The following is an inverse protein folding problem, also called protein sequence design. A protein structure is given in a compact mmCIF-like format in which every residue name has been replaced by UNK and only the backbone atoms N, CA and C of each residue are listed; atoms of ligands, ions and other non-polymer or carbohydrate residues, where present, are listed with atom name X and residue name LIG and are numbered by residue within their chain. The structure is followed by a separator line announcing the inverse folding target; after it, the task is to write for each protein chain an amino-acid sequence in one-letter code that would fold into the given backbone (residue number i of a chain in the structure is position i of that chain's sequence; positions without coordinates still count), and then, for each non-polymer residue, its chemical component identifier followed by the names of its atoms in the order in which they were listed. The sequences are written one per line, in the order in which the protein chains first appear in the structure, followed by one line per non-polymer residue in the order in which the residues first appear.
data_IF_966017137917
#
_entry.id   IF_966017137917
#
_cell.length_a   1.000
_cell.length_b   1.000
_cell.length_c   1.000
_cell.angle_alpha   90.00
_cell.angle_beta   90.00
_cell.angle_gamma   90.00
#
_symmetry.space_group_name_H-M   'P 1'
#
loop_
_entity.id
_entity.type
_entity.pdbx_description
1 polymer ?
#
# COMPACT_ATOMS: atom_id res chain seq x y z
N UNK A 1 0.08 -9.42 15.06
CA UNK A 1 0.56 -8.72 14.73
C UNK A 1 1.25 -7.19 15.25
N UNK A 2 2.09 -6.62 15.49
CA UNK A 2 2.64 -5.45 16.38
C UNK A 2 2.91 -4.47 15.53
N UNK A 3 3.28 -3.25 16.73
CA UNK A 3 3.10 -1.93 16.66
C UNK A 3 4.92 -1.83 15.49
N UNK A 4 5.71 -3.03 16.09
CA UNK A 4 7.11 -3.20 16.03
C UNK A 4 7.30 -3.40 14.20
N UNK A 5 6.84 -4.51 14.21
CA UNK A 5 6.69 -5.13 12.77
C UNK A 5 5.92 -4.52 11.77
N UNK A 6 5.02 -3.64 11.98
CA UNK A 6 4.71 -2.45 11.10
C UNK A 6 5.80 -1.53 10.90
N UNK A 7 6.04 -0.83 12.22
CA UNK A 7 7.70 0.00 11.85
C UNK A 7 8.54 -0.42 11.27
N UNK A 8 9.22 -1.77 11.58
CA UNK A 8 9.87 -2.57 11.09
C UNK A 8 9.94 -2.40 9.57
N UNK A 9 8.84 -2.49 8.64
CA UNK A 9 8.30 -2.88 7.42
C UNK A 9 8.79 -1.47 6.95
N UNK A 10 7.66 -0.66 7.32
CA UNK A 10 8.26 0.56 6.72
C UNK A 10 9.61 1.47 6.89
N UNK A 11 10.60 0.72 7.77
CA UNK A 11 12.22 1.23 8.25
C UNK A 11 12.67 0.88 6.54
N UNK A 12 11.95 -0.72 6.69
CA UNK A 12 13.38 -1.47 5.37
C UNK A 12 12.53 -1.35 4.32
N UNK A 13 11.16 -0.57 4.00
CA UNK A 13 10.79 -0.17 2.70
C UNK A 13 11.38 0.84 2.14
N UNK A 14 12.01 2.20 3.12
CA UNK A 14 13.02 3.19 2.93
C UNK A 14 14.01 2.78 2.59
N UNK A 15 14.40 2.05 3.14
CA UNK A 15 15.81 1.67 3.32
C UNK A 15 16.11 1.23 1.56
N UNK A 16 14.98 0.35 1.16
CA UNK A 16 15.11 -0.23 -0.14
C UNK A 16 14.77 0.56 -1.13
N UNK A 17 13.93 1.63 -0.85
CA UNK A 17 13.86 2.63 -1.70
C UNK A 17 14.66 3.96 -1.95
N UNK A 18 15.33 4.23 -0.42
CA UNK A 18 16.10 5.46 -0.75
C UNK A 18 14.93 6.52 0.11
N UNK A 19 15.45 7.67 0.72
CA UNK A 19 14.60 8.35 1.01
C UNK A 19 14.24 9.64 0.39
N UNK A 20 14.86 9.81 -0.19
CA UNK A 20 14.25 11.17 -0.98
C UNK A 20 12.65 10.63 -2.21
N UNK A 21 12.88 9.08 -2.23
CA UNK A 21 12.33 8.49 -3.66
C UNK A 21 11.01 8.16 -2.46
N UNK A 22 11.16 7.69 -1.14
CA UNK A 22 10.47 7.13 -0.24
C UNK A 22 9.03 8.05 0.11
N UNK A 23 9.76 9.47 0.50
CA UNK A 23 8.78 10.61 0.62
C UNK A 23 8.11 11.22 -0.28
N UNK A 24 8.64 11.04 -1.82
CA UNK A 24 7.65 11.52 -2.83
C UNK A 24 6.75 10.53 -2.83
N UNK A 25 6.72 9.30 -2.77
CA UNK A 25 5.88 8.48 -3.22
C UNK A 25 5.21 8.30 -1.70
N UNK A 26 5.41 8.29 -0.68
CA UNK A 26 4.46 8.24 0.09
C UNK A 26 4.42 9.82 1.19
N UNK A 27 3.70 10.40 0.74
CA UNK A 27 3.99 11.98 1.67
C UNK A 27 2.92 11.92 2.90
N UNK A 28 1.98 10.94 2.59
CA UNK A 28 1.33 10.68 4.51
C UNK A 28 1.24 9.65 4.52
N UNK A 29 0.83 9.23 5.53
CA UNK A 29 0.44 7.74 6.10
C UNK A 29 -1.27 8.32 6.92
N UNK A 30 -1.97 7.43 6.00
CA UNK A 30 -3.53 7.23 6.98
C UNK A 30 -3.75 6.23 7.65
N UNK A 31 -3.89 5.90 8.73
CA UNK A 31 -4.66 4.34 9.45
C UNK A 31 -5.71 4.92 10.42
N UNK A 32 -6.30 3.56 10.81
CA UNK A 32 -7.18 3.38 12.23
C UNK A 32 -6.46 3.79 13.36
N UNK A 33 -7.08 3.24 14.46
CA UNK A 33 -6.61 3.28 15.42
C UNK A 33 -6.25 1.95 16.21
N UNK A 34 -6.12 1.30 15.22
CA UNK A 34 -5.46 -0.43 15.53
C UNK A 34 -4.01 -0.16 16.21
N UNK A 35 -4.06 -0.89 16.98
CA UNK A 35 -2.67 -1.53 17.78
C UNK A 35 -1.63 -1.25 17.32
N UNK A 36 -1.27 -1.83 15.99
CA UNK A 36 -0.70 -2.61 15.39
C UNK A 36 -0.05 -1.15 14.77
N UNK A 37 -1.06 0.10 14.24
CA UNK A 37 -0.01 0.93 14.08
C UNK A 37 0.04 2.45 14.91
N UNK A 38 0.02 2.17 16.06
CA UNK A 38 -0.35 3.18 17.32
C UNK A 38 1.21 4.04 17.25
N UNK A 39 2.47 3.64 16.65
CA UNK A 39 3.74 3.68 16.82
C UNK A 39 3.73 4.07 15.34
N UNK A 40 3.51 4.23 13.96
CA UNK A 40 3.41 4.71 13.00
C UNK A 40 4.32 6.39 12.93
N UNK A 41 4.09 6.98 13.80
CA UNK A 41 4.70 8.46 13.85
C UNK A 41 5.86 8.16 14.02
N UNK A 42 6.65 7.26 14.39
CA UNK A 42 8.08 7.18 14.57
C UNK A 42 8.51 6.78 13.59
N UNK A 43 8.39 6.42 12.67
CA UNK A 43 8.52 5.83 11.39
C UNK A 43 8.38 7.06 10.01
N UNK A 44 7.25 7.98 10.07
CA UNK A 44 7.16 8.91 9.33
C UNK A 44 6.43 9.86 9.68
N UNK A 45 6.68 11.00 9.32
CA UNK A 45 6.25 12.36 10.40
C UNK A 45 5.21 12.89 9.90
N UNK A 46 4.53 12.56 8.77
CA UNK A 46 2.82 12.77 8.63
C UNK A 46 2.07 11.41 8.74
N UNK A 47 1.66 11.29 9.71
CA UNK A 47 0.65 10.22 10.04
C UNK A 47 -0.53 10.86 10.52
N UNK A 48 -1.66 10.86 9.86
CA UNK A 48 -2.70 10.93 10.42
C UNK A 48 -4.08 9.66 10.76
N UNK A 49 -4.50 9.33 11.42
CA UNK A 49 -5.88 8.63 12.49
C UNK A 49 -6.68 8.58 11.81
N UNK A 50 -7.63 7.71 11.73
CA UNK A 50 -9.21 8.10 11.50
C UNK A 50 -9.80 8.19 12.97
N UNK A 51 -10.52 9.33 12.97
CA UNK A 51 -11.65 9.61 14.22
C UNK A 51 -12.49 8.51 14.87
N UNK A 52 -12.53 8.41 16.06
CA UNK A 52 -13.03 7.15 17.01
C UNK A 52 -14.98 6.81 16.36
N UNK A 53 -14.98 6.15 16.23
CA UNK A 53 -16.95 5.88 15.34
C UNK A 53 -16.72 7.02 14.09
N UNK A 54 -15.51 6.98 13.34
CA UNK A 54 -15.94 7.48 12.18
C UNK A 54 -15.87 6.20 11.05
N UNK A 55 -16.79 5.36 10.96
CA UNK A 55 -16.27 4.31 9.65
C UNK A 55 -15.86 4.94 8.41
N UNK A 56 -16.65 6.10 7.93
CA UNK A 56 -16.73 6.20 6.45
C UNK A 56 -15.56 7.13 6.04
N UNK A 57 -14.55 7.02 7.19
CA UNK A 57 -13.16 8.20 6.61
C UNK A 57 -12.03 7.24 6.31
N UNK A 58 -12.53 5.61 6.86
CA UNK A 58 -11.73 4.23 6.75
C UNK A 58 -12.77 3.38 5.56
N UNK A 59 -13.67 4.24 4.42
CA UNK A 59 -14.62 2.84 3.63
C UNK A 59 -13.26 2.43 2.01
N UNK A 60 -12.05 2.80 2.02
CA UNK A 60 -11.27 2.27 0.93
C UNK A 60 -10.24 0.95 1.90
N UNK A 61 -10.03 0.82 3.05
CA UNK A 61 -9.86 -0.14 3.69
C UNK A 61 -10.79 -1.10 3.84
N UNK A 62 -11.99 -1.07 4.12
CA UNK A 62 -13.11 -1.82 4.03
C UNK A 62 -12.96 -2.50 2.63
N UNK A 63 -13.19 -1.81 1.35
CA UNK A 63 -12.90 -1.69 0.43
C UNK A 63 -11.93 -3.30 0.35
N UNK A 64 -10.32 -3.23 0.08
CA UNK A 64 -9.47 -3.68 -0.01
C UNK A 64 -9.43 -5.01 1.10
N UNK A 65 -10.05 -5.46 2.54
CA UNK A 65 -10.43 -5.91 3.12
C UNK A 65 -10.96 -6.87 2.56
N UNK A 66 -12.13 -6.59 2.19
CA UNK A 66 -13.33 -7.14 0.90
C UNK A 66 -12.94 -7.75 -0.09
N UNK A 67 -11.79 -7.48 -0.54
CA UNK A 67 -11.03 -7.76 -2.17
C UNK A 67 -10.03 -9.02 -1.50
N UNK A 68 -9.29 -8.95 -0.27
CA UNK A 68 -8.32 -9.99 -0.03
C UNK A 68 -9.38 -11.06 0.24
N UNK A 69 -10.65 -10.77 0.84
CA UNK A 69 -11.10 -12.09 1.36
C UNK A 69 -12.14 -12.72 0.21
N UNK A 70 -11.89 -12.46 -0.63
CA UNK A 70 -12.08 -13.40 -2.07
C UNK A 70 -11.13 -14.36 -2.15
N UNK A 71 -9.78 -14.35 -1.89
CA UNK A 71 -8.26 -14.94 -2.09
C UNK A 71 -8.38 -16.00 -0.73
N UNK A 72 -8.57 -15.16 0.10
CA UNK A 72 -8.28 -15.26 2.08
C UNK A 72 -9.55 -15.45 2.21
N UNK A 73 -9.96 -16.77 2.52
CA UNK A 73 -11.03 -17.88 3.82
C UNK A 73 -11.63 -17.36 4.71
N UNK A 74 -12.76 -16.47 5.15
CA UNK A 74 -12.35 -16.06 6.77
C UNK A 74 -12.00 -16.89 7.68
N UNK A 75 -11.07 -17.13 8.81
CA UNK A 75 -10.92 -17.71 9.75
C UNK A 75 -9.58 -18.87 9.50
N UNK A 76 -9.15 -18.74 8.36
CA UNK A 76 -7.79 -19.34 8.01
C UNK A 76 -6.96 -17.86 8.28
N UNK A 77 -6.11 -18.49 9.00
CA UNK A 77 -4.52 -17.88 9.39
C UNK A 77 -3.57 -17.73 7.83
N UNK A 78 -3.31 -16.45 7.94
CA UNK A 78 -2.77 -15.98 6.59
C UNK A 78 -1.64 -16.62 6.25
N UNK A 79 -0.60 -17.03 7.36
CA UNK A 79 0.48 -18.26 7.60
C UNK A 79 0.74 -19.42 6.51
N UNK A 80 -0.86 -19.92 6.63
CA UNK A 80 -1.88 -21.01 5.71
C UNK A 80 -1.14 -21.17 4.32
N UNK A 81 -1.15 -19.83 4.18
CA UNK A 81 -0.66 -19.50 2.48
C UNK A 81 0.35 -19.50 2.19
N UNK A 82 1.17 -20.15 1.04
CA UNK A 82 2.53 -19.83 0.34
C UNK A 82 2.92 -18.50 0.54
N UNK A 83 3.93 -18.31 -0.09
CA UNK A 83 4.25 -16.87 -0.19
C UNK A 83 3.73 -16.58 -1.81
N UNK A 84 4.13 -18.06 -2.84
CA UNK A 84 3.57 -17.59 -4.07
C UNK A 84 1.58 -17.36 -4.34
N UNK A 85 0.91 -18.17 -3.29
CA UNK A 85 -0.62 -17.86 -3.12
C UNK A 85 -0.48 -15.49 -2.36
N UNK A 86 -0.15 -15.65 -1.76
CA UNK A 86 -0.35 -14.45 -1.12
C UNK A 86 0.41 -13.21 -2.30
N UNK A 87 1.30 -13.73 -3.43
CA UNK A 87 1.83 -12.81 -4.61
C UNK A 87 0.77 -12.61 -5.37
N UNK A 88 -0.23 -14.13 -5.84
CA UNK A 88 -0.74 -13.93 -6.75
C UNK A 88 -1.87 -13.27 -6.49
N UNK A 89 -2.10 -13.40 -4.85
CA UNK A 89 -3.99 -12.92 -4.36
C UNK A 89 -3.29 -10.92 -4.47
N UNK A 90 -2.29 -10.59 -4.24
CA UNK A 90 -1.62 -9.15 -4.52
C UNK A 90 -1.94 -8.81 -5.97
N UNK A 91 -1.14 -9.62 -6.67
CA UNK A 91 -1.08 -8.83 -8.29
C UNK A 91 -2.38 -9.28 -8.89
N UNK A 92 -3.64 -10.37 -9.04
CA UNK A 92 -5.36 -10.11 -8.98
C UNK A 92 -5.90 -8.96 -8.34
N UNK A 93 -5.65 -8.45 -7.36
CA UNK A 93 -5.68 -7.48 -6.09
C UNK A 93 -5.66 -6.19 -7.15
N UNK A 94 -4.46 -6.22 -7.85
CA UNK A 94 -4.20 -5.03 -8.24
C UNK A 94 -4.07 -4.75 -9.70
N UNK A 95 -4.43 -5.69 -10.37
CA UNK A 95 -4.88 -6.15 -11.58
C UNK A 95 -6.25 -5.89 -12.09
N UNK A 96 -7.11 -6.34 -10.99
CA UNK A 96 -8.75 -5.96 -10.79
C UNK A 96 -9.23 -4.60 -11.24
N UNK A 97 -9.87 -4.90 -12.33
CA UNK A 97 -10.67 -3.36 -13.08
C UNK A 97 -11.88 -2.82 -11.63
N UNK A 98 -11.48 -1.73 -11.64
CA UNK A 98 -12.38 -0.98 -10.34
C UNK A 98 -13.65 0.12 -11.18
N UNK A 99 -14.74 -0.27 -11.13
CA UNK A 99 -15.95 0.91 -11.67
C UNK A 99 -14.96 2.21 -10.66
N UNK A 100 -14.90 2.59 -9.47
CA UNK A 100 -14.21 3.98 -9.62
C UNK A 100 -13.50 4.24 -10.17
N UNK A 101 -12.34 3.96 -10.86
CA UNK A 101 -11.87 3.74 -12.21
C UNK A 101 -11.98 3.98 -13.30
N UNK A 102 -13.16 4.48 -13.33
CA UNK A 102 -13.81 4.07 -14.87
C UNK A 102 -13.50 2.38 -15.59
N UNK A 103 -13.19 1.54 -14.57
CA UNK A 103 -12.84 0.23 -15.61
C UNK A 103 -11.01 -0.01 -15.42
N UNK A 104 -10.25 1.05 -15.31
CA UNK A 104 -9.28 0.60 -14.85
C UNK A 104 -8.93 0.20 -13.57
N UNK A 105 -7.79 -0.79 -13.36
CA UNK A 105 -6.82 -1.51 -12.44
C UNK A 105 -6.19 -0.51 -11.53
N UNK A 106 -5.88 -0.90 -10.59
CA UNK A 106 -5.31 0.16 -9.63
C UNK A 106 -3.71 0.32 -10.34
N UNK A 107 -3.69 -0.99 -10.60
CA UNK A 107 -1.97 -0.80 -11.59
C UNK A 107 -2.14 0.44 -12.20
N UNK A 108 -2.75 0.14 -13.32
CA UNK A 108 -2.96 1.38 -14.46
C UNK A 108 -3.04 2.12 -14.14
N UNK A 109 -3.97 2.86 -13.16
CA UNK A 109 -3.91 4.30 -12.20
C UNK A 109 -2.96 4.26 -11.56
N UNK A 110 -2.19 3.43 -11.09
CA UNK A 110 -0.61 4.13 -10.09
C UNK A 110 0.79 3.86 -11.68
N UNK A 111 0.59 3.54 -12.22
CA UNK A 111 1.26 3.55 -13.75
C UNK A 111 1.35 4.79 -13.92
N UNK A 112 0.10 5.07 -14.28
CA UNK A 112 -0.26 6.46 -14.87
C UNK A 112 0.45 7.44 -14.02
N UNK A 113 0.38 7.62 -13.12
CA UNK A 113 0.33 8.94 -11.77
C UNK A 113 2.29 8.41 -11.67
N UNK A 114 2.78 7.58 -11.64
CA UNK A 114 4.18 7.66 -11.47
C UNK A 114 4.91 7.81 -12.89
N UNK A 115 4.30 7.89 -14.17
CA UNK A 115 4.91 8.23 -15.26
C UNK A 115 4.44 9.84 -15.46
N UNK A 116 3.37 10.70 -14.54
CA UNK A 116 3.74 11.57 -14.63
C UNK A 116 4.13 12.46 -13.42
N UNK A 117 4.49 11.98 -12.47
CA UNK A 117 5.44 12.35 -11.61
C UNK A 117 7.12 12.69 -12.34
N UNK A 118 7.46 11.26 -13.07
CA UNK A 118 8.84 10.86 -13.64
C UNK A 118 8.95 11.99 -14.97
N UNK A 119 8.17 12.31 -15.99
CA UNK A 119 8.15 13.09 -16.51
C UNK A 119 8.31 14.48 -16.57
N UNK A 120 7.52 15.29 -14.94
CA UNK A 120 7.69 16.40 -14.78
C UNK A 120 9.19 16.20 -14.24
N UNK A 121 9.84 15.64 -13.76
CA UNK A 121 11.16 16.06 -12.97
C UNK A 121 11.92 15.70 -14.19
N UNK A 122 12.27 15.85 -15.43
CA UNK A 122 13.40 16.22 -16.44
C UNK A 122 14.56 15.26 -16.43
N UNK A 123 14.44 14.26 -16.09
CA UNK A 123 15.51 13.30 -15.41
C UNK A 123 15.45 12.27 -17.23
N UNK A 124 16.48 11.78 -17.25
CA UNK A 124 16.30 10.52 -18.72
C UNK A 124 15.44 9.57 -17.61
N UNK A 125 14.31 9.20 -18.85
CA UNK A 125 14.01 7.58 -18.05
C UNK A 125 15.33 6.63 -18.29
N UNK A 126 15.92 6.26 -17.36
CA UNK A 126 16.56 5.30 -16.65
C UNK A 126 15.68 4.40 -16.45
N UNK A 127 15.93 3.11 -16.69
CA UNK A 127 15.14 2.27 -16.90
C UNK A 127 14.55 1.40 -15.51
N UNK A 128 13.79 2.08 -14.74
CA UNK A 128 13.72 1.59 -13.29
C UNK A 128 12.32 0.20 -13.16
N UNK A 129 12.12 -0.35 -13.93
CA UNK A 129 10.84 -1.08 -14.19
C UNK A 129 11.68 -2.67 -13.77
N UNK A 130 12.96 -2.31 -13.52
CA UNK A 130 13.88 -3.37 -12.74
C UNK A 130 13.49 -3.36 -11.00
N UNK A 131 12.88 -2.18 -10.55
CA UNK A 131 13.25 -2.40 -9.06
C UNK A 131 12.01 -2.85 -8.03
N UNK A 132 11.04 -3.38 -9.34
CA UNK A 132 9.79 -3.73 -8.66
C UNK A 132 9.24 -4.57 -8.71
N UNK A 133 9.93 -5.49 -9.85
CA UNK A 133 9.79 -7.63 -9.31
C UNK A 133 10.57 -7.89 -8.39
#
# INVERSE_FOLDING_TARGET
KTAHAVNQFFINLRQKMGTDAYYRIFKTITSDNGSEFSELTQVHDHVFYADPYSPWERGSNEINNRFLRKEITKGEAINNYSSAQIIATNDWMNHYPRAMFNGHSSMDIYRKAFYQEISQLHQPIINWSVLFI
#
